data_IF_310490923702
#
_entry.id   IF_310490923702
#
_cell.length_a   1.000
_cell.length_b   1.000
_cell.length_c   1.000
_cell.angle_alpha   90.00
_cell.angle_beta   90.00
_cell.angle_gamma   90.00
#
_symmetry.space_group_name_H-M   'P 1'
#
loop_
_entity.id
_entity.type
_entity.pdbx_description
1 polymer ?
#
# COMPACT_ATOMS: atom_id res chain seq x y z
N UNK A 1 -1.16 -15.22 -2.41
CA UNK A 1 -1.01 -13.83 -2.71
C UNK A 1 0.05 -12.83 -4.10
N UNK A 2 -0.90 -11.99 -4.68
CA UNK A 2 0.35 -12.33 -6.32
C UNK A 2 1.73 -12.01 -5.85
N UNK A 3 1.97 -10.82 -4.96
CA UNK A 3 3.62 -10.57 -4.29
C UNK A 3 4.43 -11.49 -4.26
N UNK A 4 3.73 -12.41 -3.29
CA UNK A 4 4.57 -13.28 -2.36
C UNK A 4 4.63 -14.27 -4.05
N UNK A 5 4.18 -14.46 -4.56
CA UNK A 5 3.96 -15.67 -5.74
C UNK A 5 5.05 -15.10 -6.91
N UNK A 6 5.40 -13.84 -6.98
CA UNK A 6 6.34 -13.07 -7.81
C UNK A 6 7.82 -13.18 -7.41
N UNK A 7 7.95 -13.64 -6.12
CA UNK A 7 9.14 -12.77 -5.76
C UNK A 7 10.31 -13.07 -6.19
N UNK A 8 10.54 -14.57 -6.62
CA UNK A 8 11.62 -15.03 -7.37
C UNK A 8 11.94 -14.60 -8.48
N UNK A 9 10.68 -14.00 -9.37
CA UNK A 9 11.15 -13.40 -10.72
C UNK A 9 11.57 -11.67 -10.10
N UNK A 10 11.33 -10.96 -9.05
CA UNK A 10 11.31 -9.97 -8.60
C UNK A 10 13.16 -10.06 -8.29
N UNK A 11 13.33 -11.01 -7.25
CA UNK A 11 14.99 -11.23 -7.07
C UNK A 11 15.67 -11.31 -8.37
N UNK A 12 15.48 -12.15 -9.72
CA UNK A 12 15.99 -12.32 -10.71
C UNK A 12 16.21 -11.08 -11.06
N UNK A 13 15.22 -9.74 -11.30
CA UNK A 13 15.32 -8.79 -11.50
C UNK A 13 16.28 -7.78 -10.70
N UNK A 14 16.84 -8.62 -9.82
CA UNK A 14 18.08 -7.66 -8.47
C UNK A 14 16.98 -6.94 -8.27
N UNK A 15 16.04 -7.14 -7.81
CA UNK A 15 14.79 -6.71 -7.05
C UNK A 15 14.61 -6.70 -5.74
N UNK A 16 14.98 -6.28 -4.22
CA UNK A 16 14.67 -6.95 -2.81
C UNK A 16 13.22 -6.58 -2.82
N UNK A 17 12.28 -6.56 -2.06
CA UNK A 17 10.63 -6.13 -1.71
C UNK A 17 10.77 -6.45 0.20
N UNK A 18 9.68 -5.34 0.62
CA UNK A 18 9.04 -5.07 1.77
C UNK A 18 8.19 -4.73 1.73
N UNK A 19 6.92 -5.09 2.90
CA UNK A 19 5.67 -3.97 2.57
C UNK A 19 5.25 -3.21 4.39
N UNK A 20 5.07 -2.12 4.14
CA UNK A 20 5.23 -1.51 5.48
C UNK A 20 3.40 -1.51 5.62
N UNK A 21 2.98 -1.23 6.83
CA UNK A 21 1.65 -1.38 7.38
C UNK A 21 1.52 -0.46 8.52
N UNK A 22 0.27 0.10 8.53
CA UNK A 22 0.49 0.66 10.47
C UNK A 22 -0.14 -0.05 11.19
N UNK A 23 0.21 -1.44 10.88
CA UNK A 23 -0.49 -2.64 12.06
C UNK A 23 0.81 -2.88 13.06
N UNK A 24 0.70 -3.58 13.91
CA UNK A 24 1.72 -3.68 15.11
C UNK A 24 2.37 -4.70 14.89
N UNK A 25 4.00 -5.02 15.35
CA UNK A 25 4.59 -6.57 14.70
C UNK A 25 3.86 -7.61 15.36
N UNK A 26 3.28 -7.90 16.20
CA UNK A 26 2.51 -9.38 16.51
C UNK A 26 1.39 -9.27 15.38
N UNK A 27 0.92 -8.59 15.18
CA UNK A 27 -0.32 -8.86 13.89
C UNK A 27 0.45 -8.88 12.45
N UNK A 28 1.69 -8.16 12.34
CA UNK A 28 2.14 -8.48 10.86
C UNK A 28 2.29 -10.12 10.98
N UNK A 29 3.06 -10.37 12.09
CA UNK A 29 4.30 -11.66 12.56
C UNK A 29 2.85 -12.88 11.70
N UNK A 30 1.82 -12.55 13.22
CA UNK A 30 0.75 -13.83 12.53
C UNK A 30 0.20 -13.89 11.44
N UNK A 31 0.20 -12.83 10.19
CA UNK A 31 -0.44 -12.45 9.00
C UNK A 31 0.54 -12.86 8.09
N UNK A 32 2.03 -13.02 8.28
CA UNK A 32 3.44 -13.53 7.53
C UNK A 32 3.14 -15.22 7.87
N UNK A 33 2.56 -15.34 8.97
CA UNK A 33 2.92 -16.81 9.34
C UNK A 33 2.05 -17.78 8.21
N UNK A 34 0.18 -16.73 8.72
CA UNK A 34 -0.44 -17.72 8.34
C UNK A 34 -0.69 -17.43 6.74
N UNK A 35 0.17 -16.61 6.13
CA UNK A 35 -0.22 -16.59 4.70
C UNK A 35 1.00 -16.73 4.08
N UNK A 36 2.52 -17.29 4.86
CA UNK A 36 2.97 -17.98 3.77
C UNK A 36 4.24 -16.80 3.25
N UNK A 37 4.17 -15.72 3.98
CA UNK A 37 4.83 -14.65 3.65
C UNK A 37 6.24 -14.79 4.17
N UNK A 38 7.23 -14.29 2.72
CA UNK A 38 8.58 -14.46 2.95
C UNK A 38 9.45 -13.33 2.96
N UNK A 39 8.82 -12.28 2.38
CA UNK A 39 9.26 -10.65 2.58
C UNK A 39 9.09 -10.31 3.52
N UNK A 40 10.04 -9.03 4.06
CA UNK A 40 9.56 -8.45 5.39
C UNK A 40 8.64 -7.39 5.48
N UNK A 41 7.87 -7.62 6.79
CA UNK A 41 6.27 -6.59 6.44
C UNK A 41 7.02 -5.67 7.63
N UNK A 42 6.98 -5.02 8.19
CA UNK A 42 7.41 -3.51 8.45
C UNK A 42 6.33 -2.92 9.37
N UNK A 43 6.48 -2.91 10.46
CA UNK A 43 4.70 -2.37 11.19
C UNK A 43 5.62 -0.81 11.74
N UNK A 44 4.82 0.22 11.16
CA UNK A 44 4.46 1.76 11.23
C UNK A 44 3.37 1.83 11.74
N UNK A 45 3.25 1.27 13.44
CA UNK A 45 2.08 1.64 13.83
C UNK A 45 1.88 3.29 13.95
N UNK A 46 2.35 4.27 14.55
CA UNK A 46 2.76 5.65 14.38
C UNK A 46 2.62 6.28 12.62
N UNK A 47 2.04 5.73 11.82
CA UNK A 47 2.61 5.89 10.82
C UNK A 47 3.54 7.27 10.17
N UNK A 48 4.19 7.18 11.05
CA UNK A 48 5.46 8.15 10.73
C UNK A 48 6.21 8.15 8.99
N UNK A 49 6.37 7.02 9.03
CA UNK A 49 6.70 6.40 7.35
C UNK A 49 5.94 6.55 6.58
N UNK A 50 4.83 6.25 6.73
CA UNK A 50 3.80 6.03 6.08
C UNK A 50 3.25 8.31 5.63
N UNK A 51 3.25 8.88 6.63
CA UNK A 51 3.02 10.31 6.51
C UNK A 51 4.57 10.95 5.66
N UNK A 52 5.39 9.72 6.12
CA UNK A 52 6.80 10.94 5.17
C UNK A 52 6.70 10.10 3.65
N UNK A 53 6.06 9.42 3.73
CA UNK A 53 6.30 8.98 2.22
C UNK A 53 5.08 9.34 0.88
N UNK A 54 4.34 10.64 2.02
CA UNK A 54 2.78 11.20 1.94
C UNK A 54 1.87 10.86 1.10
N UNK A 55 1.53 9.42 2.06
CA UNK A 55 0.68 8.55 1.40
C UNK A 55 -0.85 8.45 2.69
N UNK A 56 -0.26 9.14 3.31
CA UNK A 56 -1.55 8.99 4.74
C UNK A 56 -2.56 9.37 4.49
N UNK A 57 -3.84 8.48 4.44
CA UNK A 57 -5.06 9.11 4.38
C UNK A 57 -5.72 10.16 5.11
N UNK A 58 -5.53 11.33 4.86
CA UNK A 58 -6.04 12.49 5.64
C UNK A 58 -7.37 12.85 5.74
N UNK A 59 -7.95 11.71 4.87
CA UNK A 59 -9.95 12.05 5.37
C UNK A 59 -10.03 11.52 6.21
N UNK A 60 -9.45 10.26 6.55
CA UNK A 60 -9.96 9.90 7.97
C UNK A 60 -9.32 10.66 9.10
N UNK A 61 -8.50 11.59 9.16
CA UNK A 61 -8.01 12.28 10.10
C UNK A 61 -9.20 14.06 10.32
N UNK A 62 -9.18 14.61 9.31
CA UNK A 62 -10.16 15.42 8.98
C UNK A 62 -11.47 14.77 9.44
N UNK A 63 -11.53 13.88 8.99
CA UNK A 63 -13.54 13.58 9.28
C UNK A 63 -13.42 13.37 11.01
N UNK A 64 -12.74 12.95 11.71
CA UNK A 64 -12.85 12.88 13.39
C UNK A 64 -11.91 14.66 13.75
N UNK A 65 -11.77 15.12 12.64
CA UNK A 65 -11.07 16.65 13.70
C UNK A 65 -12.02 17.31 14.19
N UNK A 66 -11.07 18.35 14.44
CA UNK A 66 -12.08 19.77 15.11
C UNK A 66 -12.70 20.10 13.69
N UNK A 67 -12.69 20.25 12.77
CA UNK A 67 -13.03 21.20 11.64
C UNK A 67 -13.85 19.80 10.81
N UNK A 68 -14.52 18.78 11.36
CA UNK A 68 -15.46 17.42 11.01
C UNK A 68 -16.80 18.43 10.72
N UNK A 69 -17.39 19.98 10.76
CA UNK A 69 -18.27 20.23 10.61
C UNK A 69 -18.37 20.66 9.26
N UNK A 70 -17.10 20.91 8.71
CA UNK A 70 -16.97 22.04 7.45
C UNK A 70 -17.68 21.04 6.40
N UNK A 71 -18.43 21.80 5.82
CA UNK A 71 -18.77 20.68 4.41
C UNK A 71 -18.01 20.46 3.46
N UNK A 72 -17.03 21.37 2.85
CA UNK A 72 -15.83 20.08 2.06
C UNK A 72 -15.51 19.08 2.86
N UNK A 73 -14.97 19.08 4.15
CA UNK A 73 -14.27 17.54 4.65
C UNK A 73 -16.04 16.78 4.62
N UNK A 74 -17.16 17.51 4.91
CA UNK A 74 -18.02 16.06 5.37
C UNK A 74 -18.52 15.68 3.63
N UNK A 75 -18.52 16.39 2.64
CA UNK A 75 -18.52 15.85 1.44
C UNK A 75 -17.33 14.86 0.94
N UNK A 76 -16.22 14.98 1.30
CA UNK A 76 -14.95 14.10 1.41
C UNK A 76 -14.97 12.62 1.63
N UNK A 77 -15.69 12.96 2.93
CA UNK A 77 -16.17 11.78 3.77
C UNK A 77 -17.18 10.74 3.57
N UNK A 78 -18.06 11.23 2.92
CA UNK A 78 -19.32 10.99 2.31
C UNK A 78 -18.84 10.43 1.03
N UNK A 79 -18.05 10.99 0.48
CA UNK A 79 -17.37 10.29 -0.75
C UNK A 79 -16.51 8.82 -0.61
N UNK A 80 -15.88 9.31 0.67
CA UNK A 80 -14.99 7.77 0.89
C UNK A 80 -15.60 6.94 1.60
N UNK A 81 -16.76 6.91 2.00
CA UNK A 81 -17.62 6.10 2.75
C UNK A 81 -18.78 5.51 1.94
N UNK A 82 -18.63 6.40 0.53
CA UNK A 82 -19.63 6.13 -0.87
C UNK A 82 -18.58 4.93 -2.05
N UNK A 83 -17.24 5.18 -1.54
CA UNK A 83 -16.40 4.08 -1.78
C UNK A 83 -16.06 3.20 -1.55
N UNK A 84 -16.02 3.25 0.20
CA UNK A 84 -15.15 2.20 0.70
C UNK A 84 -16.28 1.18 1.53
N UNK A 85 -17.56 1.44 2.25
CA UNK A 85 -18.79 1.34 2.95
C UNK A 85 -18.44 1.86 4.10
N UNK A 86 -19.70 2.00 4.96
CA UNK A 86 -19.83 2.50 6.27
C UNK A 86 -18.71 1.71 7.70
N UNK A 87 -17.51 1.30 7.19
CA UNK A 87 -15.98 0.85 7.88
C UNK A 87 -15.77 1.95 8.17
N UNK A 88 -15.42 1.67 9.92
CA UNK A 88 -15.00 3.00 10.37
C UNK A 88 -13.77 3.58 9.69
N UNK A 89 -13.59 4.66 9.49
CA UNK A 89 -12.41 5.27 9.28
C UNK A 89 -11.30 5.05 10.20
N UNK A 90 -10.12 4.69 9.82
CA UNK A 90 -8.84 4.29 11.23
C UNK A 90 -7.79 5.87 10.75
N UNK A 91 -7.98 6.28 11.35
CA UNK A 91 -6.88 7.60 11.72
C UNK A 91 -5.59 6.83 11.46
N UNK A 92 -4.61 7.27 10.75
CA UNK A 92 -3.17 6.87 10.49
C UNK A 92 -3.11 5.37 9.53
N UNK A 93 -4.39 5.11 8.52
CA UNK A 93 -4.05 4.39 7.60
C UNK A 93 -3.62 5.02 6.09
N UNK A 94 -2.43 4.27 5.34
CA UNK A 94 -2.33 4.35 4.29
C UNK A 94 -3.07 3.91 2.61
N UNK A 95 -3.29 5.80 2.27
CA UNK A 95 -3.76 5.06 1.07
C UNK A 95 -2.62 4.18 0.09
N UNK A 96 -2.89 3.02 -1.00
CA UNK A 96 -2.33 1.85 -1.31
C UNK A 96 -0.99 2.87 -2.86
N UNK A 97 -0.06 2.35 -1.99
CA UNK A 97 1.17 3.13 -2.77
C UNK A 97 2.72 1.52 -3.08
N UNK A 98 3.14 2.22 -3.92
CA UNK A 98 4.34 1.07 -4.10
C UNK A 98 5.58 2.26 -4.76
N UNK A 99 6.70 2.19 -4.07
CA UNK A 99 7.51 2.34 -4.38
C UNK A 99 9.05 1.99 -4.40
N UNK A 100 9.78 2.17 -5.91
CA UNK A 100 10.77 2.17 -6.22
C UNK A 100 11.93 2.92 -5.71
N UNK A 101 12.73 2.05 -5.01
CA UNK A 101 13.99 2.37 -4.27
C UNK A 101 15.00 2.20 -4.37
N UNK A 102 16.31 3.25 -5.06
CA UNK A 102 17.72 2.82 -5.24
C UNK A 102 18.11 2.17 -4.21
N UNK A 103 19.85 1.39 -4.97
CA UNK A 103 21.09 1.44 -3.98
C UNK A 103 21.38 3.16 -2.89
N UNK A 104 20.93 3.77 -3.47
CA UNK A 104 21.58 5.14 -2.52
C UNK A 104 20.40 5.62 -1.82
N UNK A 105 19.13 4.58 -1.26
CA UNK A 105 17.77 4.56 -0.88
C UNK A 105 16.76 6.05 -1.26
N UNK A 106 17.24 6.32 -2.39
CA UNK A 106 16.52 7.61 -3.24
C UNK A 106 15.15 6.89 -3.71
N UNK A 107 13.72 7.60 -3.86
CA UNK A 107 12.64 7.09 -4.36
C UNK A 107 13.00 7.49 -5.84
N UNK A 108 13.04 6.29 -6.74
CA UNK A 108 13.32 6.46 -8.26
C UNK A 108 11.98 6.45 -9.17
N UNK A 109 10.93 5.76 -8.34
CA UNK A 109 9.42 5.85 -8.98
C UNK A 109 8.55 5.54 -7.73
N UNK A 110 7.28 6.08 -8.35
CA UNK A 110 5.59 5.73 -7.42
C UNK A 110 4.68 5.79 -7.86
N UNK A 111 4.50 4.85 -7.35
CA UNK A 111 2.86 4.20 -8.15
C UNK A 111 2.24 4.58 -7.04
N UNK A 112 1.08 5.41 -7.04
CA UNK A 112 0.22 5.87 -5.96
C UNK A 112 -1.46 6.09 -6.60
N UNK A 113 -2.56 5.42 -6.19
CA UNK A 113 -3.67 5.66 -6.39
C UNK A 113 -4.11 6.47 -5.14
N UNK A 114 -4.85 7.16 -5.15
CA UNK A 114 -6.11 7.84 -4.27
C UNK A 114 -7.21 6.93 -4.04
N UNK A 115 -7.58 6.17 -4.41
CA UNK A 115 -8.65 5.17 -4.33
C UNK A 115 -8.28 3.63 -3.70
N UNK A 116 -8.89 3.60 -2.78
CA UNK A 116 -8.48 2.19 -2.46
C UNK A 116 -8.40 1.07 -3.17
N UNK A 117 -9.47 0.88 -4.13
CA UNK A 117 -9.91 0.24 -5.12
C UNK A 117 -9.32 -0.46 -6.25
N UNK A 118 -8.28 0.43 -6.16
CA UNK A 118 -7.36 0.76 -7.56
C UNK A 118 -5.82 0.53 -7.33
N UNK A 119 -5.73 -1.03 -6.59
CA UNK A 119 -4.25 -0.99 -6.44
C UNK A 119 -3.61 -1.41 -7.88
N UNK A 120 -2.21 -0.95 -8.09
CA UNK A 120 -1.05 -1.53 -8.86
C UNK A 120 -1.13 -2.66 -8.58
N UNK A 121 -1.08 -3.50 -9.47
CA UNK A 121 -1.14 -5.44 -9.57
C UNK A 121 0.88 -5.10 -9.46
N UNK A 122 1.00 -6.08 -8.87
CA UNK A 122 2.73 -6.35 -9.13
C UNK A 122 3.26 -6.55 -10.96
N UNK A 123 1.97 -6.93 -11.52
CA UNK A 123 2.33 -6.71 -12.37
C UNK A 123 2.48 -5.49 -13.92
N UNK A 124 1.23 -4.70 -13.43
CA UNK A 124 0.90 -3.45 -13.91
C UNK A 124 2.52 -2.53 -13.31
N UNK A 125 2.79 -2.49 -12.61
CA UNK A 125 4.18 -2.30 -11.94
C UNK A 125 5.73 -2.34 -12.49
N UNK A 126 5.56 -3.77 -12.78
CA UNK A 126 6.85 -4.34 -13.41
C UNK A 126 6.75 -3.76 -15.02
N UNK A 127 5.66 -4.02 -15.40
CA UNK A 127 4.96 -3.58 -16.86
C UNK A 127 5.64 -1.90 -16.92
N UNK A 128 5.08 -0.92 -16.12
CA UNK A 128 5.35 0.68 -16.08
C UNK A 128 7.02 0.69 -16.44
N UNK A 129 7.59 -0.18 -15.24
CA UNK A 129 9.24 0.04 -14.67
C UNK A 129 9.74 -0.67 -16.55
N UNK A 130 9.41 -1.33 -17.46
CA UNK A 130 9.75 -2.13 -18.85
C UNK A 130 10.87 -3.22 -18.00
N UNK A 131 9.71 -3.79 -17.06
CA UNK A 131 10.74 -5.54 -16.68
C UNK A 131 10.37 -6.56 -17.44
N UNK A 132 10.95 -7.33 -17.74
CA UNK A 132 10.00 -8.62 -18.88
C UNK A 132 8.98 -9.32 -17.68
N UNK A 133 8.14 -9.56 -18.08
CA UNK A 133 7.68 -10.61 -17.68
C UNK A 133 7.41 -11.99 -17.78
N UNK A 134 7.80 -12.79 -16.81
CA UNK A 134 7.79 -14.20 -17.43
C UNK A 134 5.87 -14.80 -18.09
N UNK A 135 6.66 -15.44 -18.97
CA UNK A 135 4.99 -15.55 -19.76
C UNK A 135 3.99 -16.25 -18.87
N UNK A 136 2.77 -15.75 -18.22
CA UNK A 136 1.67 -16.35 -17.53
C UNK A 136 1.26 -17.87 -18.28
N UNK A 137 1.72 -18.78 -17.66
CA UNK A 137 1.06 -20.01 -18.08
C UNK A 137 -0.21 -19.81 -18.48
N UNK A 138 -0.79 -19.88 -19.51
CA UNK A 138 -2.18 -19.94 -19.92
C UNK A 138 -2.74 -20.81 -19.20
N UNK A 139 -3.69 -20.43 -17.73
CA UNK A 139 -4.57 -21.34 -17.54
C UNK A 139 -5.80 -21.94 -18.66
N UNK A 140 -4.92 -23.39 -18.74
CA UNK A 140 -6.31 -24.00 -19.44
C UNK A 140 -7.63 -24.34 -19.01
#
# INVERSE_FOLDING_TARGET
MELQGQLEILREQGLGVAAISYDSVDVLSDFAQRRGITFPLLADDDSSAITEFGILNTVAAEGVGENADDPDIKADVAKYVSAFGANPMIVGTPYPGTFMIDGDSKVTSRFFEEFYRERNTTTNVMLKLGMGLSPIAAVE
#
